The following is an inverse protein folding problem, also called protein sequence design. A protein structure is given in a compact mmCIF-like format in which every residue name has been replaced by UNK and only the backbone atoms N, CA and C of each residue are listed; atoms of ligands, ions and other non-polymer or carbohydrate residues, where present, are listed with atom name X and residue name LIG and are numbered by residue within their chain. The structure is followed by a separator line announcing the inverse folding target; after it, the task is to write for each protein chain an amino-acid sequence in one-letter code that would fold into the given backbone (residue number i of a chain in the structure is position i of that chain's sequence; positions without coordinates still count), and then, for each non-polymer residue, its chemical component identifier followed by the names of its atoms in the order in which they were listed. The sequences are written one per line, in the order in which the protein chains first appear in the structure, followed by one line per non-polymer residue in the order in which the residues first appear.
data_IF_792889927544
#
_entry.id   IF_792889927544
#
_cell.length_a   1.000
_cell.length_b   1.000
_cell.length_c   1.000
_cell.angle_alpha   90.00
_cell.angle_beta   90.00
_cell.angle_gamma   90.00
#
_symmetry.space_group_name_H-M   'P 1'
#
loop_
_entity.id
_entity.type
_entity.pdbx_description
1 polymer ?
#
# COMPACT_ATOMS: atom_id res chain seq x y z
N UNK A 1 18.50 34.67 -28.86
CA UNK A 1 17.18 35.06 -28.01
C UNK A 1 16.57 33.89 -28.98
N UNK A 2 15.92 33.50 -27.56
CA UNK A 2 14.39 32.52 -27.57
C UNK A 2 13.70 33.01 -28.08
N UNK A 3 12.88 33.46 -29.53
CA UNK A 3 12.29 33.97 -29.91
C UNK A 3 10.71 33.43 -29.03
N UNK A 4 9.64 34.35 -28.72
CA UNK A 4 8.69 34.18 -27.75
C UNK A 4 7.57 32.93 -28.14
N UNK A 5 7.69 32.72 -30.03
CA UNK A 5 6.57 31.73 -30.55
C UNK A 5 7.35 30.45 -29.97
N UNK A 6 8.85 29.62 -29.61
CA UNK A 6 9.32 28.86 -29.15
C UNK A 6 9.03 28.57 -27.72
N UNK A 7 8.69 29.49 -27.04
CA UNK A 7 8.42 29.96 -25.56
C UNK A 7 6.73 29.09 -24.82
N UNK A 8 5.72 30.09 -25.77
CA UNK A 8 4.69 29.65 -25.98
C UNK A 8 4.13 28.09 -25.95
N UNK A 9 4.86 27.37 -27.10
CA UNK A 9 4.83 25.75 -27.48
C UNK A 9 5.01 24.91 -26.41
N UNK A 10 6.79 25.61 -25.79
CA UNK A 10 6.91 24.94 -24.68
C UNK A 10 5.99 24.93 -23.67
N UNK A 11 5.68 25.99 -23.38
CA UNK A 11 4.76 26.41 -22.07
C UNK A 11 3.07 25.33 -22.66
N UNK A 12 2.99 25.29 -23.34
CA UNK A 12 1.75 24.57 -23.84
C UNK A 12 1.83 22.73 -23.91
N UNK A 13 2.93 22.37 -24.26
CA UNK A 13 3.45 21.06 -24.02
C UNK A 13 3.64 21.01 -22.89
N UNK A 14 4.65 21.33 -21.61
CA UNK A 14 4.13 21.31 -20.27
C UNK A 14 2.63 20.90 -20.07
N UNK A 15 1.81 22.11 -20.52
CA UNK A 15 0.64 22.27 -19.90
C UNK A 15 0.09 20.54 -19.77
N UNK A 16 0.00 20.32 -21.31
CA UNK A 16 -0.30 19.02 -21.85
C UNK A 16 0.72 18.27 -20.93
N UNK A 17 1.60 17.85 -20.93
CA UNK A 17 2.26 16.77 -20.10
C UNK A 17 1.80 16.56 -18.49
N UNK A 18 1.67 17.72 -18.33
CA UNK A 18 0.96 18.11 -16.81
C UNK A 18 -0.41 17.49 -16.69
N UNK A 19 -1.21 17.91 -17.32
CA UNK A 19 -2.59 17.61 -17.70
C UNK A 19 -2.78 16.02 -17.52
N UNK A 20 -1.88 15.40 -18.59
CA UNK A 20 -1.91 14.01 -18.85
C UNK A 20 -1.15 13.36 -17.23
N UNK A 21 -0.30 13.53 -16.87
CA UNK A 21 0.35 13.11 -15.69
C UNK A 21 -0.90 12.78 -14.46
N UNK A 22 -1.36 14.19 -14.71
CA UNK A 22 -2.97 13.96 -13.34
C UNK A 22 -4.01 13.67 -13.65
N UNK A 23 -4.46 13.51 -14.72
CA UNK A 23 -5.36 12.44 -15.28
C UNK A 23 -4.85 11.13 -15.19
N UNK A 24 -3.97 10.40 -15.22
CA UNK A 24 -3.23 9.45 -15.21
C UNK A 24 -3.45 8.80 -13.98
N UNK A 25 -3.39 9.81 -12.84
CA UNK A 25 -3.24 9.53 -11.82
C UNK A 25 -4.70 9.05 -10.99
N UNK A 26 -5.20 9.95 -11.61
CA UNK A 26 -7.08 9.82 -11.80
C UNK A 26 -7.88 8.32 -12.42
N UNK A 27 -6.92 8.19 -13.34
CA UNK A 27 -7.62 7.20 -14.21
C UNK A 27 -7.33 5.59 -13.05
N UNK A 28 -6.06 5.85 -12.45
CA UNK A 28 -5.48 4.79 -11.79
C UNK A 28 -6.41 4.60 -10.84
N UNK A 29 -7.21 5.57 -10.05
CA UNK A 29 -7.63 5.58 -8.79
C UNK A 29 -9.33 4.96 -9.12
N UNK A 30 -9.25 5.77 -10.44
CA UNK A 30 -10.92 5.56 -10.48
C UNK A 30 -11.03 3.89 -11.09
N UNK A 31 -9.74 3.27 -11.55
CA UNK A 31 -9.69 1.95 -12.11
C UNK A 31 -9.79 0.87 -10.83
N UNK A 32 -9.54 1.38 -9.77
CA UNK A 32 -9.48 0.39 -8.84
C UNK A 32 -11.11 0.80 -8.41
N UNK A 33 -11.86 2.10 -8.37
CA UNK A 33 -12.91 1.99 -7.86
C UNK A 33 -14.38 0.84 -8.54
N UNK A 34 -14.09 1.20 -10.16
CA UNK A 34 -14.65 0.20 -11.13
C UNK A 34 -14.50 -1.14 -11.29
N UNK A 35 -12.99 -1.30 -10.89
CA UNK A 35 -12.88 -2.66 -10.98
C UNK A 35 -12.11 -3.42 -9.99
N UNK A 36 -12.37 -3.10 -8.90
CA UNK A 36 -11.34 -3.91 -7.58
C UNK A 36 -11.82 -4.75 -7.47
N UNK A 37 -11.33 -5.55 -6.64
CA UNK A 37 -11.84 -6.85 -6.25
C UNK A 37 -12.27 -6.74 -4.91
N UNK A 38 -13.26 -6.83 -4.28
CA UNK A 38 -13.49 -6.81 -3.02
C UNK A 38 -13.21 -8.08 -2.32
N UNK A 39 -12.37 -7.95 -0.84
CA UNK A 39 -11.60 -9.30 -0.60
C UNK A 39 -12.23 -9.00 1.23
N UNK A 40 -12.81 -10.20 0.99
CA UNK A 40 -13.27 -9.74 2.73
C UNK A 40 -12.05 -10.82 3.55
N UNK A 41 -11.84 -10.01 4.93
CA UNK A 41 -11.07 -10.51 5.49
C UNK A 41 -11.73 -11.17 7.21
N UNK A 42 -11.11 -12.47 7.29
CA UNK A 42 -11.37 -12.67 8.55
C UNK A 42 -10.86 -11.84 9.73
N UNK A 43 -11.75 -11.59 10.53
CA UNK A 43 -10.95 -10.92 11.78
C UNK A 43 -10.39 -12.10 13.02
N UNK A 44 -9.96 -11.60 13.34
CA UNK A 44 -9.46 -12.27 14.64
C UNK A 44 -8.72 -11.24 15.94
N UNK A 45 -10.29 -10.83 16.41
CA UNK A 45 -10.20 -10.12 17.75
C UNK A 45 -9.14 -10.42 18.61
N UNK A 46 -8.16 -9.95 19.19
CA UNK A 46 -7.75 -9.72 20.80
C UNK A 46 -8.47 -8.51 21.35
N UNK A 47 -8.54 -8.54 23.24
CA UNK A 47 -8.44 -8.03 23.89
C UNK A 47 -7.87 -7.47 24.39
N UNK A 48 -6.63 -6.92 24.52
CA UNK A 48 -5.62 -6.87 25.49
C UNK A 48 -6.20 -5.87 26.58
N UNK A 49 -5.64 -6.25 27.58
CA UNK A 49 -6.06 -5.59 28.73
C UNK A 49 -4.91 -4.46 29.28
N UNK A 50 -5.00 -3.18 28.36
CA UNK A 50 -4.02 -2.09 29.21
C UNK A 50 -5.01 -1.10 30.42
N UNK A 51 -4.35 -1.00 31.55
CA UNK A 51 -4.55 0.13 32.84
C UNK A 51 -4.45 1.07 32.08
N UNK A 52 -4.06 1.46 31.36
CA UNK A 52 -3.13 2.85 30.79
C UNK A 52 -4.11 3.56 29.56
N UNK A 53 -4.32 1.86 28.64
CA UNK A 53 -5.33 2.51 27.18
C UNK A 53 -6.77 2.19 27.70
N UNK A 54 -6.82 1.72 28.36
CA UNK A 54 -8.75 1.30 28.20
C UNK A 54 -8.74 0.24 27.31
N UNK A 55 -9.84 -0.50 27.29
CA UNK A 55 -10.36 -1.30 26.58
C UNK A 55 -10.00 -1.05 25.14
N UNK A 56 -9.53 -1.64 24.52
CA UNK A 56 -9.51 -2.10 23.29
C UNK A 56 -9.36 -3.22 22.35
N UNK A 57 -9.81 -2.90 21.00
CA UNK A 57 -9.12 -4.19 20.42
C UNK A 57 -8.23 -4.21 19.68
N UNK A 58 -7.67 -5.29 19.17
CA UNK A 58 -6.33 -5.30 18.11
C UNK A 58 -7.08 -6.11 16.69
N UNK A 59 -7.40 -5.30 15.72
CA UNK A 59 -7.63 -5.94 14.64
C UNK A 59 -6.66 -6.93 13.95
N UNK A 60 -6.53 -8.41 14.20
CA UNK A 60 -5.79 -9.18 13.87
C UNK A 60 -6.29 -9.71 12.47
N UNK A 61 -5.98 -10.13 11.42
CA UNK A 61 -6.23 -10.72 10.34
C UNK A 61 -4.84 -11.87 10.20
N UNK A 62 -5.97 -12.79 9.41
CA UNK A 62 -4.57 -14.46 8.73
C UNK A 62 -4.01 -13.75 7.88
N UNK A 63 -4.07 -13.04 7.21
CA UNK A 63 -3.17 -12.47 5.89
C UNK A 63 -2.21 -11.97 6.66
N UNK A 64 -2.11 -11.38 7.76
CA UNK A 64 -1.08 -9.97 8.38
C UNK A 64 0.20 -11.32 8.87
N UNK A 65 -0.24 -12.65 8.91
CA UNK A 65 0.85 -13.65 9.05
C UNK A 65 1.28 -14.28 7.98
N UNK A 66 2.16 -14.34 7.79
CA UNK A 66 3.07 -14.89 6.35
C UNK A 66 3.82 -15.83 7.18
N UNK A 67 3.45 -17.57 6.83
CA UNK A 67 4.49 -18.54 7.41
C UNK A 67 5.85 -18.79 6.26
N UNK A 68 6.76 -18.34 6.92
CA UNK A 68 8.71 -18.25 6.46
C UNK A 68 8.44 -19.12 5.07
N UNK A 69 7.82 -20.13 5.02
CA UNK A 69 8.51 -21.01 4.30
C UNK A 69 7.54 -20.41 2.79
N UNK A 70 6.62 -19.52 2.40
CA UNK A 70 6.56 -18.64 1.39
C UNK A 70 7.32 -17.55 0.89
N UNK A 71 8.04 -17.19 2.10
CA UNK A 71 9.49 -16.34 1.73
C UNK A 71 10.33 -17.08 0.76
N UNK A 72 10.66 -16.32 -0.36
CA UNK A 72 11.97 -16.92 -0.96
C UNK A 72 13.65 -16.93 -0.33
N UNK A 73 14.52 -17.08 -0.35
CA UNK A 73 15.57 -17.22 0.36
C UNK A 73 15.38 -17.40 1.51
N UNK A 74 15.30 -18.01 2.45
CA UNK A 74 15.10 -18.10 3.70
C UNK A 74 15.57 -20.01 3.94
N UNK A 75 16.77 -19.82 4.78
CA UNK A 75 17.91 -21.10 4.73
C UNK A 75 16.43 -21.97 5.53
N UNK A 76 16.42 -23.44 5.10
CA UNK A 76 15.66 -24.11 5.54
C UNK A 76 15.82 -24.78 7.23
N UNK A 77 17.20 -24.23 7.64
CA UNK A 77 17.67 -24.31 8.95
C UNK A 77 17.34 -24.07 10.12
N UNK A 78 16.73 -22.45 9.68
CA UNK A 78 16.35 -20.98 10.97
C UNK A 78 15.08 -21.61 11.07
N UNK A 79 14.61 -22.07 12.08
CA UNK A 79 13.05 -21.90 12.88
C UNK A 79 13.61 -20.56 13.62
N UNK A 80 12.12 -19.45 13.27
CA UNK A 80 12.16 -18.72 14.27
C UNK A 80 11.53 -19.62 15.49
N UNK A 81 12.36 -20.04 15.75
CA UNK A 81 11.73 -19.90 17.55
C UNK A 81 11.81 -18.50 18.11
N UNK A 82 10.74 -17.75 17.52
CA UNK A 82 10.52 -16.61 18.99
C UNK A 82 9.37 -16.46 18.36
N UNK A 83 8.17 -16.63 19.35
CA UNK A 83 7.03 -16.13 19.44
C UNK A 83 6.70 -14.95 19.50
N UNK A 84 7.41 -14.12 18.98
CA UNK A 84 7.18 -12.45 18.81
C UNK A 84 7.02 -12.41 17.13
N UNK A 85 5.84 -11.76 17.19
CA UNK A 85 5.70 -11.52 15.16
C UNK A 85 6.98 -10.30 14.97
N UNK A 86 7.52 -11.01 13.41
CA UNK A 86 8.15 -9.65 13.55
C UNK A 86 7.55 -8.94 12.33
N UNK A 87 7.34 -7.66 12.94
CA UNK A 87 6.29 -7.08 12.36
C UNK A 87 7.90 -6.15 11.47
N UNK A 88 7.87 -6.03 10.45
CA UNK A 88 8.45 -5.16 9.24
C UNK A 88 7.81 -4.02 9.45
#
# INVERSE_FOLDING_TARGET
MITGKRLVISALVLALVQIGFLSWIIAGRAAILRNGKEVLLKIEPVDPRDLLRGDYIILGYEISRIPVKMIANIPPDKFSSDDTSIVV
#
